data_IF_615747933090
#
_entry.id   IF_615747933090
#
_cell.length_a   1.000
_cell.length_b   1.000
_cell.length_c   1.000
_cell.angle_alpha   90.00
_cell.angle_beta   90.00
_cell.angle_gamma   90.00
#
_symmetry.space_group_name_H-M   'P 1'
#
loop_
_entity.id
_entity.type
_entity.pdbx_description
1 polymer ?
#
# COMPACT_ATOMS: atom_id res chain seq x y z
N UNK A 1 19.05 21.85 66.28
CA UNK A 1 19.92 21.53 65.18
C UNK A 1 18.72 20.02 64.32
N UNK A 2 18.19 20.61 63.26
CA UNK A 2 17.25 19.85 62.41
C UNK A 2 17.89 18.95 61.94
N UNK A 3 17.30 17.76 62.31
CA UNK A 3 17.86 16.35 61.78
C UNK A 3 17.63 16.41 59.81
N UNK A 4 18.51 16.31 59.19
CA UNK A 4 17.97 16.45 57.82
C UNK A 4 17.29 14.62 57.37
N UNK A 5 16.44 14.54 56.86
CA UNK A 5 15.76 13.54 56.71
C UNK A 5 16.35 12.66 55.57
N UNK A 6 16.99 11.97 55.74
CA UNK A 6 17.95 10.64 55.00
C UNK A 6 16.85 9.41 53.98
N UNK A 7 16.15 9.44 55.17
CA UNK A 7 15.02 8.10 54.57
C UNK A 7 14.94 8.35 53.21
N UNK A 8 13.84 9.43 52.89
CA UNK A 8 13.73 9.95 51.65
C UNK A 8 14.35 9.63 50.47
N UNK A 9 15.45 9.61 50.76
CA UNK A 9 17.20 9.31 49.78
C UNK A 9 17.23 8.04 49.28
N UNK A 10 17.20 6.93 50.10
CA UNK A 10 17.60 5.83 50.20
C UNK A 10 16.20 5.12 49.24
N UNK A 11 14.66 5.66 49.44
CA UNK A 11 13.63 4.75 48.49
C UNK A 11 14.00 5.17 47.66
N UNK A 12 14.25 6.52 47.28
CA UNK A 12 14.48 6.97 45.94
C UNK A 12 15.87 6.23 44.66
N UNK A 13 16.91 5.74 45.20
CA UNK A 13 18.09 4.82 44.46
C UNK A 13 17.22 3.69 43.97
N UNK A 14 17.13 3.10 45.63
CA UNK A 14 16.15 1.27 44.96
C UNK A 14 15.25 1.58 44.27
N UNK A 15 14.49 2.63 44.48
CA UNK A 15 13.15 2.71 43.04
C UNK A 15 13.46 2.76 41.78
N UNK A 16 15.24 3.87 41.77
CA UNK A 16 15.04 3.99 39.94
C UNK A 16 15.85 2.85 39.80
N UNK A 17 16.55 1.97 40.60
CA UNK A 17 16.79 0.67 40.23
C UNK A 17 16.30 0.08 39.44
N UNK A 18 14.88 -0.37 40.53
CA UNK A 18 13.61 -1.44 40.04
C UNK A 18 12.68 -0.80 38.54
N UNK A 19 12.54 0.37 38.26
CA UNK A 19 12.38 0.64 37.44
C UNK A 19 13.18 0.74 36.00
N UNK A 20 14.56 0.89 36.39
CA UNK A 20 15.85 0.71 35.58
C UNK A 20 15.77 -0.76 34.72
N UNK A 21 15.84 -2.11 35.61
CA UNK A 21 15.77 -3.00 35.15
C UNK A 21 14.23 -3.51 34.88
N UNK A 22 13.09 -2.96 34.97
CA UNK A 22 12.31 -3.49 34.93
C UNK A 22 11.90 -3.07 33.45
N UNK A 23 12.29 -1.76 32.93
CA UNK A 23 12.46 -1.11 31.93
C UNK A 23 12.96 -1.96 30.79
N UNK A 24 14.65 -2.01 31.37
CA UNK A 24 15.56 -2.84 30.50
C UNK A 24 14.65 -4.66 30.27
N UNK A 25 14.10 -4.80 31.25
CA UNK A 25 13.39 -6.13 31.12
C UNK A 25 12.14 -6.52 29.77
N UNK A 26 11.20 -4.87 29.70
CA UNK A 26 10.34 -4.80 28.94
C UNK A 26 10.99 -3.89 27.54
N UNK A 27 12.38 -4.05 27.22
CA UNK A 27 13.30 -3.18 26.25
C UNK A 27 13.51 -4.83 25.28
N UNK A 28 14.21 -5.54 26.04
CA UNK A 28 14.39 -7.19 25.33
C UNK A 28 13.57 -8.05 25.30
N UNK A 29 12.39 -7.76 26.09
CA UNK A 29 10.72 -8.55 25.69
C UNK A 29 10.48 -8.36 23.91
N UNK A 30 10.85 -6.48 23.94
CA UNK A 30 10.03 -6.60 22.79
C UNK A 30 11.12 -6.31 21.71
N UNK A 31 12.23 -6.40 21.87
CA UNK A 31 13.08 -6.38 20.67
C UNK A 31 12.79 -8.33 20.43
N UNK A 32 12.35 -9.59 21.58
CA UNK A 32 12.55 -10.78 20.93
C UNK A 32 10.97 -10.77 20.28
N UNK A 33 10.03 -10.11 20.82
CA UNK A 33 8.56 -10.36 20.03
C UNK A 33 8.27 -9.79 18.61
N UNK A 34 8.72 -8.34 18.53
CA UNK A 34 8.48 -7.32 17.31
C UNK A 34 8.39 -8.03 15.56
N UNK A 35 9.42 -8.77 16.30
CA UNK A 35 9.79 -9.55 14.57
C UNK A 35 8.50 -10.87 14.71
N UNK A 36 8.01 -11.75 15.68
CA UNK A 36 6.80 -12.71 15.43
C UNK A 36 5.40 -11.84 15.32
N UNK A 37 5.36 -10.93 15.84
CA UNK A 37 3.98 -10.01 15.79
C UNK A 37 3.93 -9.49 13.88
N UNK A 38 4.69 -9.38 13.23
CA UNK A 38 4.75 -8.79 12.03
C UNK A 38 4.14 -10.29 10.96
N UNK A 39 4.44 -11.49 11.75
CA UNK A 39 4.51 -12.68 10.91
C UNK A 39 2.81 -13.24 10.43
N UNK A 40 2.07 -12.56 11.16
CA UNK A 40 0.60 -13.19 11.19
C UNK A 40 0.02 -12.51 10.34
N UNK A 41 0.05 -12.95 8.65
CA UNK A 41 -1.36 -12.41 8.06
C UNK A 41 -3.17 -13.42 8.11
N UNK A 42 -4.06 -12.86 8.05
CA UNK A 42 -4.80 -13.66 8.29
C UNK A 42 -4.87 -14.90 7.59
N UNK A 43 -4.47 -16.12 8.07
CA UNK A 43 -4.71 -17.47 8.10
C UNK A 43 -6.07 -17.94 7.58
N UNK A 44 -6.12 -17.76 6.09
CA UNK A 44 -8.37 -18.16 5.94
C UNK A 44 -7.78 -19.90 5.71
N UNK A 45 -8.38 -20.30 6.78
CA UNK A 45 -7.97 -22.06 6.83
C UNK A 45 -9.02 -22.19 5.80
N UNK A 46 -8.55 -23.16 5.07
CA UNK A 46 -9.35 -23.35 3.35
C UNK A 46 -10.50 -24.21 4.30
N UNK A 47 -11.67 -23.85 3.93
CA UNK A 47 -13.26 -24.46 4.26
C UNK A 47 -13.29 -25.45 3.27
N UNK A 48 -13.26 -26.71 3.92
CA UNK A 48 -13.24 -28.19 3.50
C UNK A 48 -14.62 -28.22 2.77
N UNK A 49 -14.23 -28.72 1.49
CA UNK A 49 -15.17 -29.17 0.71
C UNK A 49 -15.65 -30.15 1.21
N UNK A 50 -16.94 -30.45 1.93
CA UNK A 50 -18.22 -31.11 1.84
C UNK A 50 -18.42 -32.20 0.55
N UNK A 51 -18.14 -33.41 0.85
CA UNK A 51 -18.37 -34.25 -0.45
C UNK A 51 -19.64 -34.65 -0.46
N UNK A 52 -20.49 -34.38 -1.22
CA UNK A 52 -21.96 -34.91 -1.15
C UNK A 52 -22.45 -36.29 -0.51
N UNK A 53 -22.80 -36.52 0.50
CA UNK A 53 -23.14 -38.01 1.25
C UNK A 53 -23.69 -38.64 -0.14
N UNK A 54 -23.41 -40.03 -0.47
CA UNK A 54 -23.84 -40.26 -1.86
C UNK A 54 -25.18 -40.86 -0.75
N UNK A 55 -26.42 -40.68 -2.05
CA UNK A 55 -27.80 -41.42 -0.86
C UNK A 55 -28.03 -42.72 -1.15
N UNK A 56 -28.95 -42.94 -0.03
CA UNK A 56 -29.11 -44.69 0.48
C UNK A 56 -29.37 -45.73 -0.84
N UNK A 57 -28.30 -46.69 -1.57
CA UNK A 57 -29.15 -47.02 -2.49
C UNK A 57 -30.54 -48.38 -1.97
N UNK A 58 -31.42 -48.74 -2.66
CA UNK A 58 -32.71 -49.34 -2.38
C UNK A 58 -31.89 -50.70 -2.03
N UNK A 59 -32.41 -51.29 -1.45
CA UNK A 59 -31.65 -52.86 -1.43
C UNK A 59 -32.48 -53.59 -2.37
N UNK A 60 -31.47 -54.35 -3.56
CA UNK A 60 -31.81 -54.80 -4.25
C UNK A 60 -31.45 -56.42 -3.73
N UNK A 61 -32.84 -57.45 -3.69
CA UNK A 61 -31.86 -58.70 -2.97
C UNK A 61 -31.14 -59.26 -4.14
N UNK A 62 -30.76 -58.70 -5.59
CA UNK A 62 -29.64 -59.66 -6.00
C UNK A 62 -28.18 -58.46 -6.09
N UNK A 63 -27.34 -58.97 -5.76
CA UNK A 63 -25.76 -58.02 -6.19
C UNK A 63 -25.00 -58.93 -7.07
N UNK A 64 -24.62 -58.14 -8.16
CA UNK A 64 -23.17 -59.09 -8.61
C UNK A 64 -22.38 -58.31 -7.25
N UNK A 65 -20.99 -58.71 -7.79
CA UNK A 65 -19.94 -58.19 -6.96
C UNK A 65 -19.55 -56.96 -6.95
N UNK A 66 -19.21 -56.31 -5.84
CA UNK A 66 -19.34 -54.52 -5.94
C UNK A 66 -18.14 -54.21 -6.35
N UNK A 67 -18.65 -53.43 -7.61
CA UNK A 67 -16.59 -52.84 -8.81
C UNK A 67 -16.34 -52.09 -7.47
N UNK A 68 -14.90 -51.89 -7.79
CA UNK A 68 -13.89 -51.05 -6.91
C UNK A 68 -14.21 -49.78 -6.80
N UNK A 69 -14.18 -49.30 -5.56
CA UNK A 69 -14.94 -47.86 -5.23
C UNK A 69 -13.66 -46.79 -5.81
N UNK A 70 -14.17 -46.00 -7.29
CA UNK A 70 -13.58 -45.05 -7.82
C UNK A 70 -12.83 -44.21 -6.40
N UNK A 71 -11.48 -44.32 -6.32
CA UNK A 71 -10.40 -43.34 -5.52
C UNK A 71 -9.99 -42.26 -6.00
N UNK A 72 -11.13 -41.10 -5.16
CA UNK A 72 -10.71 -40.05 -6.02
C UNK A 72 -9.58 -39.64 -6.31
N UNK A 73 -9.30 -38.70 -7.51
CA UNK A 73 -7.69 -37.91 -7.09
C UNK A 73 -7.79 -36.58 -6.06
N UNK A 74 -6.46 -36.87 -5.93
CA UNK A 74 -6.21 -36.23 -4.80
C UNK A 74 -6.69 -34.62 -5.19
N UNK A 75 -7.16 -33.60 -4.27
CA UNK A 75 -7.73 -32.03 -4.52
C UNK A 75 -6.12 -31.81 -5.19
N UNK A 76 -6.34 -31.32 -6.45
CA UNK A 76 -5.21 -30.39 -6.46
C UNK A 76 -5.61 -28.89 -6.54
N UNK A 77 -4.42 -28.99 -5.72
CA UNK A 77 -3.85 -27.60 -4.66
C UNK A 77 -4.35 -26.16 -6.23
N UNK A 78 -5.50 -25.85 -5.89
CA UNK A 78 -6.08 -24.50 -6.37
C UNK A 78 -4.57 -23.40 -6.43
N UNK A 79 -4.05 -23.10 -7.48
CA UNK A 79 -2.72 -22.54 -7.68
C UNK A 79 -3.19 -20.80 -8.07
N UNK A 80 -3.57 -20.84 -6.57
CA UNK A 80 -3.61 -18.86 -6.32
C UNK A 80 -2.93 -18.06 -7.26
N UNK A 81 -3.20 -17.96 -8.16
CA UNK A 81 -2.15 -16.81 -8.72
C UNK A 81 -2.93 -15.68 -8.29
N UNK A 82 -1.15 -14.84 -8.03
CA UNK A 82 -0.90 -13.74 -7.21
C UNK A 82 -0.96 -12.88 -8.19
N UNK A 83 -2.42 -11.81 -8.65
CA UNK A 83 -1.79 -11.09 -9.87
C UNK A 83 -1.01 -9.46 -9.42
N UNK A 84 0.35 -9.55 -9.85
CA UNK A 84 1.17 -8.64 -9.65
C UNK A 84 0.89 -7.36 -10.84
N UNK A 85 -0.37 -7.00 -10.55
CA UNK A 85 -0.76 -5.26 -11.48
C UNK A 85 -0.76 -4.46 -10.43
N UNK A 86 0.45 -4.39 -9.98
CA UNK A 86 0.55 -3.19 -8.87
C UNK A 86 1.25 -2.10 -9.87
N UNK A 87 -0.10 -0.86 -9.52
CA UNK A 87 0.81 0.54 -9.90
C UNK A 87 1.41 1.55 -8.75
N UNK A 88 2.26 2.25 -8.95
CA UNK A 88 2.73 3.23 -8.15
C UNK A 88 2.91 4.51 -8.89
N UNK A 89 2.58 5.32 -8.34
CA UNK A 89 2.75 6.74 -9.06
C UNK A 89 3.04 7.70 -8.00
N UNK A 90 4.84 8.32 -8.01
CA UNK A 90 5.15 8.86 -7.10
C UNK A 90 5.22 10.31 -8.04
N UNK A 91 5.16 11.47 -6.68
CA UNK A 91 5.58 12.70 -7.54
C UNK A 91 6.49 13.57 -6.20
N UNK A 92 7.36 13.84 -6.80
CA UNK A 92 8.49 14.77 -5.80
C UNK A 92 9.13 15.91 -5.88
N UNK A 93 9.27 17.10 -5.05
CA UNK A 93 9.78 17.72 -5.18
C UNK A 93 10.55 18.82 -3.66
N UNK A 94 11.54 19.36 -4.35
CA UNK A 94 12.19 20.23 -3.39
C UNK A 94 12.21 21.24 -2.81
N UNK A 95 11.17 22.17 -3.08
CA UNK A 95 10.73 23.51 -2.50
C UNK A 95 9.43 23.61 -2.06
N UNK A 96 9.46 24.75 -1.30
CA UNK A 96 8.66 24.65 -0.32
C UNK A 96 7.05 25.44 -0.29
N UNK A 97 6.59 24.49 -1.21
CA UNK A 97 5.03 25.07 -2.06
C UNK A 97 4.32 24.15 -2.01
N UNK A 98 3.12 24.02 -1.88
CA UNK A 98 2.40 22.97 -2.24
C UNK A 98 1.75 22.54 -3.85
N UNK A 99 2.02 21.23 -3.56
CA UNK A 99 2.00 21.06 -5.04
C UNK A 99 1.17 19.70 -4.94
N UNK A 100 0.36 19.19 -5.71
CA UNK A 100 -0.90 18.69 -5.88
C UNK A 100 -0.52 17.95 -7.32
N UNK A 101 -0.77 16.28 -6.92
CA UNK A 101 -0.80 15.46 -8.46
C UNK A 101 -2.42 15.02 -8.10
N UNK A 102 -3.24 15.07 -9.65
CA UNK A 102 -3.89 14.53 -10.45
C UNK A 102 -3.98 13.91 -10.76
N UNK A 103 -4.81 12.67 -10.82
CA UNK A 103 -4.33 10.66 -11.53
C UNK A 103 -6.08 10.94 -12.38
N UNK A 104 -6.19 11.33 -13.36
CA UNK A 104 -7.69 10.37 -14.13
C UNK A 104 -7.42 9.55 -14.53
N UNK A 105 -8.43 7.96 -14.37
CA UNK A 105 -8.42 6.69 -14.70
C UNK A 105 -9.61 6.70 -15.19
N UNK A 106 -9.88 5.60 -15.65
CA UNK A 106 -11.38 5.24 -16.52
C UNK A 106 -12.35 5.75 -15.15
N UNK A 107 -12.53 5.34 -14.28
CA UNK A 107 -13.30 5.56 -12.85
C UNK A 107 -13.44 6.51 -12.21
N UNK A 108 -12.73 7.63 -12.92
CA UNK A 108 -12.72 8.99 -12.63
C UNK A 108 -11.33 10.02 -12.50
N UNK A 109 -11.30 11.28 -11.59
CA UNK A 109 -10.12 11.94 -10.91
C UNK A 109 -10.16 11.39 -9.72
N UNK A 110 -8.48 10.92 -9.50
CA UNK A 110 -7.91 11.22 -7.99
C UNK A 110 -7.29 12.05 -7.80
N UNK A 111 -7.55 13.20 -6.57
CA UNK A 111 -7.02 13.41 -5.75
C UNK A 111 -6.92 13.49 -4.26
N UNK A 112 -6.09 14.77 -3.65
CA UNK A 112 -6.14 14.83 -1.94
C UNK A 112 -7.84 14.88 -1.86
N UNK A 113 -8.29 15.75 -2.21
CA UNK A 113 -9.56 15.82 -1.73
C UNK A 113 -10.72 14.53 -2.06
N UNK A 114 -10.41 13.74 -2.90
CA UNK A 114 -10.62 12.87 -3.88
C UNK A 114 -10.14 11.96 -3.75
N UNK A 115 -9.65 11.12 -2.19
CA UNK A 115 -8.38 10.15 -2.20
C UNK A 115 -8.72 8.77 -2.62
N UNK A 116 -9.99 8.05 -2.10
CA UNK A 116 -10.75 7.12 -2.95
C UNK A 116 -11.91 7.38 -3.88
N UNK A 117 -12.35 6.47 -4.33
CA UNK A 117 -13.46 6.22 -5.36
C UNK A 117 -14.48 5.04 -5.43
N UNK A 118 -15.21 5.08 -4.43
CA UNK A 118 -16.10 3.64 -4.19
C UNK A 118 -16.16 3.17 -5.53
N UNK A 119 -15.23 1.42 -5.13
CA UNK A 119 -15.37 0.47 -6.31
C UNK A 119 -14.53 0.52 -6.76
N UNK A 120 -14.00 1.28 -6.95
CA UNK A 120 -12.20 1.86 -7.80
C UNK A 120 -11.35 1.47 -7.19
N UNK A 121 -9.96 0.68 -7.98
CA UNK A 121 -8.88 0.30 -7.10
C UNK A 121 -7.99 1.68 -6.88
N UNK A 122 -8.05 2.28 -7.27
CA UNK A 122 -7.12 3.67 -6.64
C UNK A 122 -7.35 4.31 -5.61
N UNK A 123 -5.87 4.80 -5.10
CA UNK A 123 -5.87 5.28 -3.93
C UNK A 123 -4.82 6.15 -3.86
N UNK A 124 -4.97 7.50 -3.03
CA UNK A 124 -4.12 8.67 -2.58
C UNK A 124 -3.64 7.87 -1.24
N UNK A 125 -1.96 7.97 -1.07
CA UNK A 125 -1.30 7.70 0.64
C UNK A 125 -0.87 8.52 1.06
N UNK A 126 -0.35 9.71 0.31
CA UNK A 126 0.58 10.67 0.90
C UNK A 126 0.19 12.07 0.28
N UNK A 127 -0.13 13.22 0.93
CA UNK A 127 0.07 14.46 0.50
C UNK A 127 0.57 15.38 1.13
N UNK A 128 1.50 16.02 0.51
CA UNK A 128 2.85 17.08 1.07
C UNK A 128 2.15 18.45 0.71
N UNK A 129 1.51 19.27 2.18
CA UNK A 129 0.97 20.25 1.64
C UNK A 129 2.57 21.47 2.10
N UNK A 130 3.22 21.36 2.82
CA UNK A 130 4.00 22.61 3.56
C UNK A 130 5.44 22.02 1.94
N UNK A 131 5.40 21.46 1.34
CA UNK A 131 7.04 20.96 0.09
C UNK A 131 7.81 20.67 1.08
N UNK A 132 8.70 20.60 0.37
CA UNK A 132 10.58 20.11 0.06
C UNK A 132 11.65 20.98 0.79
N UNK A 133 12.26 19.92 0.79
CA UNK A 133 13.78 21.10 0.29
C UNK A 133 14.70 20.23 0.04
N UNK A 134 15.64 20.29 -0.51
CA UNK A 134 16.94 19.62 -0.75
C UNK A 134 17.21 18.84 -0.54
N UNK A 135 17.24 18.24 1.00
CA UNK A 135 17.89 17.59 2.00
C UNK A 135 16.16 16.49 1.99
N UNK A 136 15.45 16.58 1.96
CA UNK A 136 14.06 16.51 2.45
C UNK A 136 13.21 16.91 1.26
N UNK A 137 12.89 16.31 -0.03
CA UNK A 137 11.63 16.44 -1.15
C UNK A 137 10.58 15.91 -0.31
N UNK A 138 9.53 16.99 -0.60
CA UNK A 138 8.13 16.05 -0.30
C UNK A 138 7.83 15.24 -1.90
N UNK A 139 6.67 14.36 -1.09
CA UNK A 139 6.23 13.40 -1.78
C UNK A 139 4.83 13.14 -1.99
N UNK A 140 4.61 12.98 -3.14
CA UNK A 140 2.84 12.66 -2.86
C UNK A 140 2.83 11.02 -3.86
N UNK A 141 1.97 10.41 -3.36
CA UNK A 141 1.87 8.99 -3.69
C UNK A 141 0.34 8.49 -3.97
N UNK A 142 -0.12 8.13 -5.55
CA UNK A 142 -0.93 7.23 -5.78
C UNK A 142 -0.77 5.88 -6.22
N UNK A 143 -1.70 5.02 -5.97
CA UNK A 143 -1.20 3.53 -5.93
C UNK A 143 -2.76 2.92 -6.29
N UNK A 144 -2.59 1.84 -7.54
CA UNK A 144 -3.91 1.17 -7.52
C UNK A 144 -3.19 -0.51 -7.86
N UNK A 145 -4.36 -1.84 -7.44
CA UNK A 145 -4.25 -2.87 -7.66
C UNK A 145 -4.89 -3.21 -8.61
N UNK A 146 -4.35 -3.88 -9.21
CA UNK A 146 -5.55 -4.50 -10.58
C UNK A 146 -6.63 -3.54 -11.07
N UNK A 147 -5.49 -2.32 -11.70
CA UNK A 147 -5.85 -1.32 -12.20
C UNK A 147 -7.22 -1.15 -13.52
N UNK A 148 -8.15 -0.48 -13.48
CA UNK A 148 -9.31 -0.22 -14.50
C UNK A 148 -8.62 -0.62 -15.75
N UNK A 149 -8.57 -1.18 -16.62
CA UNK A 149 -8.17 -1.04 -18.06
C UNK A 149 -8.89 -0.04 -18.61
N UNK A 150 -8.00 0.62 -19.68
CA UNK A 150 -8.23 2.54 -19.96
C UNK A 150 -7.45 2.90 -19.81
N UNK A 151 -7.88 4.45 -20.26
CA UNK A 151 -6.90 5.76 -20.36
C UNK A 151 -6.49 6.37 -19.04
N UNK A 152 -5.19 7.04 -18.92
CA UNK A 152 -4.85 7.15 -17.49
C UNK A 152 -4.11 8.01 -18.14
N UNK A 153 -4.36 9.62 -17.23
CA UNK A 153 -3.45 10.88 -17.26
C UNK A 153 -2.93 11.00 -16.16
N UNK A 154 -1.89 11.48 -16.09
CA UNK A 154 -0.69 12.12 -14.52
C UNK A 154 -0.76 13.56 -15.09
N UNK A 155 -1.05 14.40 -13.90
CA UNK A 155 -0.93 16.12 -13.70
C UNK A 155 -0.79 16.14 -12.79
N UNK A 156 -0.11 17.41 -12.37
CA UNK A 156 0.78 18.12 -11.57
C UNK A 156 0.03 19.28 -11.31
N UNK A 157 -0.04 19.93 -10.78
CA UNK A 157 -1.12 21.30 -9.95
C UNK A 157 -0.27 21.92 -9.00
N UNK A 158 0.31 23.31 -9.19
CA UNK A 158 1.01 24.05 -8.64
C UNK A 158 -0.35 24.72 -7.74
N UNK A 159 -0.62 24.35 -6.42
CA UNK A 159 -1.65 24.60 -5.26
C UNK A 159 -1.89 26.02 -4.87
N UNK A 160 -0.42 26.02 -4.28
CA UNK A 160 0.10 27.07 -3.51
C UNK A 160 1.97 27.32 -3.93
N UNK A 161 2.26 28.47 -4.82
CA UNK A 161 3.90 28.87 -4.16
C UNK A 161 4.02 28.94 -2.75
N UNK A 162 3.37 28.86 -2.08
CA UNK A 162 4.19 29.79 -0.77
C UNK A 162 5.08 30.68 -0.28
N UNK A 163 6.52 30.29 -0.05
CA UNK A 163 7.64 31.28 -0.17
C UNK A 163 8.50 30.54 -1.10
N UNK A 164 8.20 29.43 -2.23
CA UNK A 164 8.85 28.85 -2.98
C UNK A 164 9.48 30.39 -3.95
N UNK A 165 10.20 29.62 -4.78
CA UNK A 165 10.94 30.89 -5.76
C UNK A 165 10.42 30.15 -7.23
N UNK A 166 9.44 30.54 -8.03
CA UNK A 166 9.28 29.88 -9.43
C UNK A 166 10.27 29.81 -10.29
N UNK A 167 10.07 28.88 -10.74
CA UNK A 167 9.10 27.59 -10.97
C UNK A 167 9.98 26.84 -10.53
N UNK A 168 8.48 26.11 -9.44
CA UNK A 168 8.77 24.77 -8.93
C UNK A 168 9.05 23.53 -10.12
N UNK A 169 9.86 23.10 -9.19
CA UNK A 169 10.73 21.68 -9.88
C UNK A 169 9.77 20.76 -9.43
N UNK A 170 9.25 19.82 -10.31
CA UNK A 170 8.46 18.43 -9.99
C UNK A 170 9.03 17.55 -10.85
N UNK A 171 9.44 16.64 -10.28
CA UNK A 171 9.64 15.34 -10.82
C UNK A 171 8.88 13.40 -10.56
N UNK A 172 8.63 12.87 -11.61
CA UNK A 172 8.11 11.66 -10.10
C UNK A 172 8.68 10.56 -11.70
N UNK A 173 8.24 9.13 -11.11
CA UNK A 173 7.65 7.94 -11.45
C UNK A 173 7.41 7.39 -11.34
N UNK A 174 6.59 6.37 -12.52
CA UNK A 174 5.36 5.29 -12.50
C UNK A 174 6.10 4.18 -12.50
N UNK A 175 5.68 3.07 -11.19
CA UNK A 175 5.88 1.74 -11.24
C UNK A 175 5.13 0.78 -11.68
N UNK A 176 5.38 -0.12 -12.04
CA UNK A 176 4.92 -0.55 -13.29
C UNK A 176 5.32 -2.71 -13.43
N UNK A 177 4.70 -3.32 -13.24
CA UNK A 177 5.65 -4.83 -13.67
C UNK A 177 6.48 -4.85 -14.31
N UNK A 178 6.07 -4.49 -15.91
CA UNK A 178 7.16 -4.73 -16.58
C UNK A 178 8.33 -3.52 -16.49
N UNK A 179 8.57 -2.73 -15.28
CA UNK A 179 9.65 -1.79 -14.34
C UNK A 179 9.27 -0.42 -14.94
N UNK A 180 10.21 0.62 -14.28
CA UNK A 180 9.77 2.04 -13.89
C UNK A 180 9.88 2.52 -15.28
N UNK A 181 8.92 3.56 -14.98
CA UNK A 181 8.99 4.86 -16.18
C UNK A 181 9.26 5.96 -15.44
N UNK A 182 10.17 6.73 -15.71
CA UNK A 182 10.59 7.86 -15.49
C UNK A 182 10.21 9.25 -15.93
N UNK A 183 9.37 10.29 -15.24
CA UNK A 183 8.34 11.16 -15.97
C UNK A 183 9.74 12.22 -16.15
N UNK A 184 9.88 13.08 -17.38
CA UNK A 184 10.41 14.39 -17.49
C UNK A 184 10.42 14.77 -16.12
N UNK A 185 11.17 15.74 -15.94
CA UNK A 185 11.02 17.00 -15.13
C UNK A 185 10.28 18.17 -15.51
N UNK A 186 9.04 18.80 -14.62
CA UNK A 186 8.07 19.80 -14.86
C UNK A 186 8.60 20.89 -14.01
N UNK A 187 8.68 21.94 -14.62
CA UNK A 187 8.36 23.15 -13.84
C UNK A 187 7.10 24.33 -14.27
N UNK A 188 6.62 24.34 -12.53
CA UNK A 188 5.26 24.56 -12.60
C UNK A 188 5.31 26.39 -12.40
N UNK A 189 5.02 27.36 -13.14
CA UNK A 189 4.72 28.56 -12.93
C UNK A 189 3.83 29.88 -12.29
N UNK A 190 2.34 28.33 -12.82
CA UNK A 190 1.42 29.05 -12.48
C UNK A 190 0.36 28.19 -11.38
N UNK A 191 0.34 29.08 -10.50
CA UNK A 191 -0.83 28.50 -9.34
C UNK A 191 -2.41 28.18 -9.60
N UNK A 192 -3.04 26.65 -9.44
CA UNK A 192 -4.62 26.23 -10.12
C UNK A 192 -4.05 25.77 -11.07
N UNK A 193 -2.68 26.23 -12.23
CA UNK A 193 -2.99 24.98 -13.70
C UNK A 193 -2.54 24.02 -13.41
N UNK A 194 -3.04 22.82 -13.99
CA UNK A 194 -2.99 21.33 -14.02
C UNK A 194 -1.84 21.69 -15.50
N UNK A 195 -0.89 20.72 -15.40
CA UNK A 195 0.24 20.11 -16.46
C UNK A 195 0.31 18.72 -16.38
N UNK A 196 -0.25 18.41 -17.54
CA UNK A 196 -0.28 16.59 -17.66
C UNK A 196 1.08 16.56 -18.45
N UNK A 197 1.78 15.69 -17.60
CA UNK A 197 3.43 14.98 -17.52
C UNK A 197 2.81 13.33 -18.04
N UNK A 198 2.26 13.00 -18.04
CA UNK A 198 1.71 11.58 -19.19
C UNK A 198 0.47 10.93 -19.47
N UNK A 199 0.32 10.02 -20.23
CA UNK A 199 -0.61 9.96 -20.84
C UNK A 199 -0.57 8.93 -21.54
N UNK A 200 -1.12 7.31 -21.28
CA UNK A 200 -0.99 5.78 -20.87
C UNK A 200 -2.15 5.48 -21.34
N UNK A 201 -2.23 4.20 -21.60
CA UNK A 201 -3.35 3.35 -21.64
C UNK A 201 -2.99 2.02 -21.31
N UNK A 202 -3.98 1.06 -20.39
CA UNK A 202 -3.96 -0.06 -20.43
C UNK A 202 -4.57 -0.97 -20.51
N UNK A 203 -4.84 -2.21 -21.22
CA UNK A 203 -5.68 -3.18 -21.83
C UNK A 203 -6.11 -3.83 -21.22
N UNK A 204 -7.07 -4.90 -21.59
CA UNK A 204 -7.32 -6.16 -20.26
C UNK A 204 -6.37 -7.07 -19.87
N UNK A 205 -5.10 -7.18 -20.80
CA UNK A 205 -4.27 -8.06 -20.29
C UNK A 205 -3.06 -7.46 -19.67
N UNK A 206 -3.44 -6.33 -19.04
CA UNK A 206 -2.21 -5.24 -18.20
C UNK A 206 -0.96 -4.91 -18.98
N UNK A 207 -1.25 -4.87 -20.65
CA UNK A 207 0.30 -4.27 -21.08
C UNK A 207 -0.56 -2.92 -21.46
N UNK A 208 0.96 -1.97 -21.08
CA UNK A 208 1.20 -0.39 -21.22
C UNK A 208 1.36 0.16 -22.13
N UNK A 209 0.92 0.97 -22.73
CA UNK A 209 1.01 1.58 -23.74
C UNK A 209 1.22 3.31 -23.71
N UNK A 210 2.29 3.60 -23.91
CA UNK A 210 2.18 5.27 -23.70
C UNK A 210 1.51 6.24 -24.90
N UNK A 211 0.58 6.62 -24.84
CA UNK A 211 -0.25 7.70 -25.91
C UNK A 211 0.43 8.59 -26.35
N UNK A 212 1.42 9.15 -24.77
CA UNK A 212 2.20 10.56 -25.51
C UNK A 212 3.06 10.54 -24.33
N UNK A 213 4.33 11.01 -24.75
CA UNK A 213 5.09 11.86 -24.57
C UNK A 213 5.48 12.85 -25.46
N UNK A 214 5.08 14.45 -25.01
CA UNK A 214 6.45 15.55 -24.82
C UNK A 214 5.70 16.54 -24.54
#
# INVERSE_FOLDING_TARGET
MRRKDRELNIFSMSALDLFASALGAFILITLILLPYYLKQGPQEEPVPLECPVPEPIPECPICPTPAPVPECPPPTPTEVKIADNLLIMQMSWSQRADVDMHVKTPDGEYSYQRVTIPGAPGRFTLDNRSGGTSERPALEIWMAYNPTPGTYEICYNLYSAGNARLPVTVGGRLDKPHGPVILPTTQLRQTGRKQCVLKFSIDSDYNYTQISPR
#
